data_IF_383449643314
#
_entry.id   IF_383449643314
#
_cell.length_a   1.000
_cell.length_b   1.000
_cell.length_c   1.000
_cell.angle_alpha   90.00
_cell.angle_beta   90.00
_cell.angle_gamma   90.00
#
_symmetry.space_group_name_H-M   'P 1'
#
loop_
_entity.id
_entity.type
_entity.pdbx_description
1 polymer ?
#
# COMPACT_ATOMS: atom_id res chain seq x y z
N UNK A 1 10.50 -13.43 18.25
CA UNK A 1 9.69 -14.51 18.76
C UNK A 1 8.76 -14.96 17.00
N UNK A 2 9.10 -16.51 17.04
CA UNK A 2 8.84 -17.09 16.06
C UNK A 2 6.88 -17.33 16.73
N UNK A 3 5.84 -16.76 15.92
CA UNK A 3 4.82 -17.40 15.76
C UNK A 3 4.75 -18.23 14.74
N UNK A 4 3.47 -19.19 15.01
CA UNK A 4 2.93 -20.41 13.86
C UNK A 4 1.57 -19.68 13.55
N UNK A 5 1.33 -19.09 11.91
CA UNK A 5 0.38 -18.56 11.54
C UNK A 5 -0.82 -20.28 11.45
N UNK A 6 -2.17 -19.94 11.85
CA UNK A 6 -2.80 -21.01 11.36
C UNK A 6 -3.52 -20.74 10.40
N UNK A 7 -3.49 -19.17 9.04
CA UNK A 7 -4.06 -18.85 8.23
C UNK A 7 -3.03 -18.63 7.17
N UNK A 8 -2.63 -19.14 6.10
CA UNK A 8 -0.91 -18.46 5.58
C UNK A 8 -1.53 -17.47 4.94
N UNK A 9 -2.86 -17.58 4.29
CA UNK A 9 -3.39 -16.94 2.96
C UNK A 9 -4.20 -15.14 4.16
N UNK A 10 -4.39 -15.79 5.58
CA UNK A 10 -4.84 -14.71 6.36
C UNK A 10 -3.56 -13.49 6.59
N UNK A 11 -2.75 -14.29 6.93
CA UNK A 11 -0.76 -14.07 7.32
C UNK A 11 -0.41 -13.31 5.85
N UNK A 12 -0.30 -13.71 4.90
CA UNK A 12 0.11 -13.06 3.77
C UNK A 12 -0.75 -12.08 3.21
N UNK A 13 -2.46 -11.87 3.35
CA UNK A 13 -3.12 -10.81 2.94
C UNK A 13 -2.98 -9.67 4.34
N UNK A 14 -2.65 -9.56 5.66
CA UNK A 14 -2.47 -8.52 6.29
C UNK A 14 -1.42 -7.85 6.01
N UNK A 15 0.08 -8.77 5.37
CA UNK A 15 1.30 -8.08 4.66
C UNK A 15 0.88 -7.26 3.81
N UNK A 16 0.14 -8.24 2.66
CA UNK A 16 -0.50 -7.12 1.28
C UNK A 16 -1.22 -6.01 1.64
N UNK A 17 -1.40 -5.64 3.01
CA UNK A 17 -2.15 -4.72 3.19
C UNK A 17 -1.01 -3.25 3.59
N UNK A 18 -0.06 -4.16 4.39
CA UNK A 18 0.87 -3.00 4.63
C UNK A 18 1.62 -2.51 3.59
N UNK A 19 2.32 -3.23 2.57
CA UNK A 19 2.88 -3.10 1.64
C UNK A 19 2.28 -2.12 0.36
N UNK A 20 0.50 -2.72 0.18
CA UNK A 20 -0.45 -1.80 -0.78
C UNK A 20 -0.56 -0.16 0.01
N UNK A 21 -0.35 -0.05 1.28
CA UNK A 21 -0.41 1.44 1.93
C UNK A 21 1.11 2.56 1.77
N UNK A 22 2.19 1.23 1.79
CA UNK A 22 3.54 1.78 1.66
C UNK A 22 4.40 2.11 0.59
N UNK A 23 4.33 1.16 0.09
CA UNK A 23 5.67 0.91 -0.98
C UNK A 23 5.57 1.96 -2.05
N UNK A 24 4.31 2.35 -2.46
CA UNK A 24 4.47 2.57 -4.08
C UNK A 24 4.51 4.21 -3.89
N UNK A 25 3.83 4.78 -2.69
CA UNK A 25 3.21 6.09 -2.69
C UNK A 25 4.97 6.90 -2.66
N UNK A 26 5.88 6.83 -2.13
CA UNK A 26 7.23 7.92 -1.29
C UNK A 26 7.27 7.81 -2.87
N UNK A 27 7.61 6.63 -4.14
CA UNK A 27 8.19 6.64 -5.40
C UNK A 27 7.42 7.63 -6.42
N UNK A 28 6.60 7.48 -6.04
CA UNK A 28 5.67 8.49 -7.28
C UNK A 28 5.58 10.05 -6.95
N UNK A 29 5.98 10.76 -5.78
CA UNK A 29 6.61 11.83 -5.77
C UNK A 29 7.66 12.04 -5.87
N UNK A 30 8.95 10.88 -5.85
CA UNK A 30 10.01 11.14 -6.11
C UNK A 30 10.47 11.66 -4.61
N UNK A 31 10.05 11.48 -3.78
CA UNK A 31 10.57 11.18 -1.94
C UNK A 31 10.84 10.18 -1.28
N UNK A 32 11.61 10.36 -0.66
CA UNK A 32 11.90 9.15 0.76
C UNK A 32 10.73 8.89 1.70
N UNK A 33 10.59 7.98 1.92
CA UNK A 33 9.96 7.29 2.79
C UNK A 33 9.11 8.33 3.89
N UNK A 34 10.33 8.98 4.62
CA UNK A 34 10.61 9.77 5.48
C UNK A 34 9.11 11.24 5.81
N UNK A 35 9.52 11.36 4.05
CA UNK A 35 9.16 12.72 3.86
C UNK A 35 7.54 12.32 2.99
N UNK A 36 7.08 11.81 2.46
CA UNK A 36 6.20 10.93 2.86
C UNK A 36 5.17 11.10 3.72
N UNK A 37 6.08 10.57 5.11
CA UNK A 37 5.34 10.77 6.67
C UNK A 37 4.47 11.98 6.74
N UNK A 38 5.73 13.41 6.85
CA UNK A 38 5.41 14.67 6.86
C UNK A 38 4.22 15.29 6.11
N UNK A 39 3.70 14.40 5.40
CA UNK A 39 3.05 15.07 4.27
C UNK A 39 1.29 14.27 4.46
N UNK A 40 0.49 14.96 5.58
CA UNK A 40 -0.73 14.40 5.27
C UNK A 40 -1.52 13.66 4.08
N UNK A 41 -1.39 14.41 2.62
CA UNK A 41 -1.97 13.64 2.09
C UNK A 41 -1.76 12.42 1.28
N UNK A 42 -0.17 12.10 1.75
CA UNK A 42 0.56 10.22 1.77
C UNK A 42 -0.75 9.69 2.53
N UNK A 43 -0.79 10.37 3.70
CA UNK A 43 -1.39 9.38 5.37
C UNK A 43 -2.83 8.99 4.39
N UNK A 44 -3.61 9.83 3.94
CA UNK A 44 -4.98 10.25 3.79
C UNK A 44 -4.69 9.28 2.50
N UNK A 45 -4.14 8.88 1.30
CA UNK A 45 -4.06 7.86 0.29
C UNK A 45 -3.59 6.75 1.13
N UNK A 46 -2.69 6.35 1.91
CA UNK A 46 -2.64 5.08 2.23
C UNK A 46 -3.63 5.16 2.82
N UNK A 47 -4.25 5.14 4.11
CA UNK A 47 -6.08 4.87 4.83
C UNK A 47 -6.68 4.27 3.74
N UNK A 48 -6.74 4.86 2.46
CA UNK A 48 -8.17 4.83 1.70
C UNK A 48 -7.06 2.94 0.62
N UNK A 49 -6.22 2.90 0.56
CA UNK A 49 -5.44 1.64 -0.26
C UNK A 49 -5.32 0.80 1.21
N UNK A 50 -5.82 0.69 1.67
CA UNK A 50 -5.71 0.03 3.19
C UNK A 50 -6.79 -0.25 3.28
N UNK A 51 -7.86 0.77 3.14
CA UNK A 51 -9.37 -0.06 3.36
C UNK A 51 -9.79 -0.38 2.04
N UNK A 52 -9.05 -0.55 0.81
CA UNK A 52 -9.81 -1.12 -0.12
C UNK A 52 -8.95 -2.68 -0.09
N UNK A 53 -7.92 -2.48 0.43
CA UNK A 53 -6.81 -3.80 0.29
C UNK A 53 -7.41 -4.67 1.11
N UNK A 54 -8.32 -4.44 2.46
CA UNK A 54 -9.09 -5.22 3.75
C UNK A 54 -10.32 -5.70 2.77
N UNK A 55 -11.20 -4.60 2.87
CA UNK A 55 -12.59 -4.66 2.03
C UNK A 55 -12.34 -6.34 0.85
N UNK A 56 -11.12 -5.99 -0.01
CA UNK A 56 -10.81 -7.33 -0.87
C UNK A 56 -10.39 -8.31 -0.10
N UNK A 57 -9.58 -8.90 1.07
CA UNK A 57 -8.92 -9.65 1.96
C UNK A 57 -10.86 -10.48 2.40
N UNK A 58 -11.67 -9.47 2.80
CA UNK A 58 -12.65 -9.87 3.65
C UNK A 58 -13.47 -10.27 2.84
N UNK A 59 -13.77 -9.63 0.98
CA UNK A 59 -14.32 -10.60 0.19
C UNK A 59 -13.91 -11.66 -0.34
N UNK A 60 -12.87 -11.90 -0.03
CA UNK A 60 -12.15 -13.26 -0.37
C UNK A 60 -12.28 -14.03 1.15
N UNK A 61 -12.84 -13.90 1.69
CA UNK A 61 -13.14 -14.79 3.49
C UNK A 61 -11.66 -14.93 4.08
N UNK A 62 -10.69 -13.99 3.82
CA UNK A 62 -9.54 -14.30 4.52
C UNK A 62 -9.72 -13.66 5.81
N UNK A 63 -9.11 -14.39 6.99
CA UNK A 63 -9.00 -13.87 8.36
C UNK A 63 -8.22 -13.71 8.16
N UNK A 64 -7.87 -12.01 8.35
CA UNK A 64 -6.50 -11.36 8.79
C UNK A 64 -5.52 -11.36 10.27
N UNK A 65 -4.58 -11.66 10.17
CA UNK A 65 -3.37 -11.90 11.38
C UNK A 65 -3.47 -10.20 12.30
N UNK A 66 -3.21 -10.13 13.33
CA UNK A 66 -2.67 -9.60 14.35
C UNK A 66 -1.16 -9.06 13.55
N UNK A 67 -1.05 -7.49 13.65
CA UNK A 67 0.28 -6.83 12.48
C UNK A 67 0.49 -5.23 13.30
N UNK A 68 1.89 -5.41 13.97
CA UNK A 68 2.31 -4.12 13.99
C UNK A 68 1.37 -3.49 15.62
N UNK A 69 0.84 -4.33 15.90
CA UNK A 69 0.09 -4.11 17.35
C UNK A 69 -1.32 -3.74 16.88
N UNK A 70 -1.75 -3.86 16.08
CA UNK A 70 -3.26 -4.05 15.86
C UNK A 70 -3.80 -5.76 15.93
N UNK A 71 -5.24 -5.89 16.69
CA UNK A 71 -5.70 -7.11 16.26
C UNK A 71 -6.54 -7.39 15.29
N UNK A 72 -6.99 -8.74 15.27
CA UNK A 72 -7.04 -9.45 13.61
C UNK A 72 -8.51 -8.55 13.39
N UNK A 73 -9.42 -8.71 14.43
CA UNK A 73 -10.81 -8.02 14.61
C UNK A 73 -10.54 -6.96 13.97
N UNK A 74 -9.97 -5.61 14.68
CA UNK A 74 -9.41 -4.16 14.22
C UNK A 74 -9.27 -4.41 12.34
N UNK A 75 -8.39 -5.34 11.91
CA UNK A 75 -8.00 -5.34 10.71
C UNK A 75 -9.28 -5.79 9.55
N UNK A 76 -9.98 -6.50 10.13
CA UNK A 76 -11.13 -7.04 9.28
C UNK A 76 -12.10 -5.38 9.09
N UNK A 77 -12.23 -4.09 9.63
CA UNK A 77 -13.24 -3.53 9.51
C UNK A 77 -12.22 -2.12 10.41
N UNK A 78 -11.13 -1.88 9.74
CA UNK A 78 -10.68 -0.98 10.29
C UNK A 78 -10.84 0.18 10.16
N UNK A 79 -10.68 1.66 11.77
CA UNK A 79 -10.99 2.62 11.51
C UNK A 79 -9.82 3.53 10.55
N UNK A 80 -9.94 4.71 10.80
CA UNK A 80 -8.34 5.29 10.13
C UNK A 80 -7.51 5.92 11.10
N UNK A 81 -8.23 5.77 11.98
CA UNK A 81 -7.23 5.75 13.53
C UNK A 81 -6.41 4.52 13.64
N UNK A 82 -6.77 3.52 13.10
CA UNK A 82 -6.18 2.13 12.88
C UNK A 82 -5.33 2.13 12.17
N UNK A 83 -5.73 2.57 10.61
CA UNK A 83 -5.04 2.39 9.30
C UNK A 83 -3.89 3.27 9.53
N UNK A 84 -4.27 4.88 10.24
CA UNK A 84 -2.87 5.74 10.88
C UNK A 84 -1.83 5.38 11.71
N UNK A 85 -2.65 4.44 12.71
CA UNK A 85 -1.10 3.75 13.42
C UNK A 85 -0.33 2.60 12.91
N UNK A 86 -1.55 1.46 11.63
CA UNK A 86 -0.54 0.93 10.94
C UNK A 86 0.78 1.76 9.69
N UNK A 87 0.60 2.91 9.31
CA UNK A 87 0.56 3.99 8.55
C UNK A 87 2.15 4.34 9.62
N UNK A 88 1.88 4.75 10.44
CA UNK A 88 2.69 5.41 11.64
C UNK A 88 4.13 4.19 12.15
N UNK A 89 3.33 3.26 12.16
CA UNK A 89 4.27 1.68 12.78
C UNK A 89 5.22 1.56 11.58
N UNK A 90 4.58 1.46 10.01
CA UNK A 90 5.42 1.11 9.13
C UNK A 90 6.35 1.83 9.01
N UNK A 91 6.55 3.29 9.17
CA UNK A 91 6.99 4.44 8.86
C UNK A 91 8.53 5.03 10.16
N UNK A 92 7.74 4.43 11.43
CA UNK A 92 8.45 4.63 12.33
C UNK A 92 10.17 3.85 12.30
N UNK A 93 9.88 2.99 11.78
CA UNK A 93 11.19 1.80 12.16
C UNK A 93 12.31 2.03 10.45
N UNK A 94 11.62 3.52 9.73
CA UNK A 94 12.01 3.53 8.62
C UNK A 94 13.36 4.54 8.62
N UNK A 95 14.36 4.48 8.33
CA UNK A 95 15.91 5.08 8.20
C UNK A 95 15.27 6.10 7.49
N UNK A 96 15.78 7.63 7.57
CA UNK A 96 15.69 8.80 6.65
C UNK A 96 16.20 8.60 5.37
N UNK A 97 17.48 7.72 4.99
CA UNK A 97 17.52 7.37 4.04
C UNK A 97 16.91 6.21 2.89
N UNK A 98 15.62 5.35 3.58
CA UNK A 98 15.58 4.37 2.89
C UNK A 98 14.58 4.81 1.98
N UNK A 99 14.88 3.79 0.90
CA UNK A 99 14.03 3.77 -0.13
C UNK A 99 13.20 2.25 -0.44
N UNK A 100 11.55 2.82 -0.51
CA UNK A 100 10.84 1.38 -0.99
C UNK A 100 11.58 0.39 -1.95
N UNK A 101 11.34 -0.78 -1.94
CA UNK A 101 11.85 -1.48 -3.35
C UNK A 101 11.24 -1.38 -4.66
N UNK A 102 10.37 -0.61 -4.92
CA UNK A 102 9.83 -0.14 -5.71
C UNK A 102 10.44 1.04 -6.12
N UNK A 103 10.78 1.76 -5.15
CA UNK A 103 11.87 3.10 -5.67
C UNK A 103 13.07 2.49 -5.95
N UNK A 104 13.40 1.78 -5.52
CA UNK A 104 15.11 0.98 -6.16
C UNK A 104 14.77 0.42 -7.07
N UNK A 105 13.83 -0.23 -7.55
CA UNK A 105 13.44 -1.11 -9.26
C UNK A 105 13.64 0.41 -10.48
N UNK A 106 12.74 1.09 -9.61
CA UNK A 106 12.73 2.81 -10.74
C UNK A 106 13.94 2.95 -10.86
N UNK A 107 15.06 3.27 -9.95
CA UNK A 107 16.13 3.97 -10.61
C UNK A 107 16.97 3.16 -11.05
N UNK A 108 16.96 1.66 -10.85
CA UNK A 108 17.31 0.88 -11.57
C UNK A 108 17.24 0.18 -13.21
N UNK A 109 15.72 0.94 -13.60
CA UNK A 109 15.27 0.74 -14.30
C UNK A 109 14.94 -0.62 -15.31
N UNK A 110 14.40 -0.94 -13.92
CA UNK A 110 13.82 -2.47 -13.66
C UNK A 110 12.00 -2.64 -13.28
N UNK A 111 11.17 -3.26 -13.99
CA UNK A 111 10.14 -3.72 -13.76
C UNK A 111 10.14 -3.90 -12.04
N UNK A 112 9.05 -3.04 -11.82
CA UNK A 112 8.70 -3.22 -10.26
C UNK A 112 7.72 -4.69 -9.66
N UNK A 113 7.59 -4.16 -8.65
CA UNK A 113 6.48 -5.71 -7.82
C UNK A 113 4.97 -4.64 -7.82
N UNK A 114 4.94 -3.45 -8.33
CA UNK A 114 4.18 -2.90 -8.14
C UNK A 114 2.15 -3.90 -8.62
N UNK A 115 2.81 -4.50 -9.55
CA UNK A 115 1.72 -5.45 -10.18
C UNK A 115 1.03 -6.71 -9.18
N UNK A 116 2.27 -7.36 -8.40
CA UNK A 116 2.29 -8.14 -7.35
C UNK A 116 1.87 -7.62 -6.22
N UNK A 117 1.17 -6.42 -6.11
CA UNK A 117 1.07 -5.69 -5.02
C UNK A 117 -0.15 -4.84 -5.02
N UNK A 118 -0.32 -3.48 -5.40
CA UNK A 118 -1.53 -3.17 -5.77
C UNK A 118 -1.96 -3.39 -6.85
N UNK A 119 -1.65 -3.81 -7.60
CA UNK A 119 -1.80 -4.44 -9.21
C UNK A 119 -3.02 -6.17 -8.70
N UNK A 120 -2.11 -6.54 -7.66
CA UNK A 120 -2.97 -8.14 -6.99
C UNK A 120 -4.26 -7.39 -6.55
N UNK A 121 -4.57 -6.45 -5.17
CA UNK A 121 -5.57 -6.17 -5.21
C UNK A 121 -6.65 -5.71 -5.93
N UNK A 122 -6.04 -5.02 -7.02
CA UNK A 122 -6.82 -4.77 -7.94
C UNK A 122 -7.60 -6.01 -8.59
N UNK A 123 -6.63 -7.46 -9.19
CA UNK A 123 -7.38 -8.37 -9.69
C UNK A 123 -8.19 -9.44 -8.81
N UNK A 124 -7.78 -9.15 -7.37
CA UNK A 124 -8.46 -10.35 -6.71
C UNK A 124 -9.73 -8.97 -5.77
N UNK A 125 -9.88 -7.72 -6.25
CA UNK A 125 -11.22 -6.95 -5.87
C UNK A 125 -12.09 -7.22 -7.01
N UNK A 126 -11.76 -7.53 -8.32
CA UNK A 126 -12.50 -7.88 -9.20
C UNK A 126 -13.68 -8.75 -9.39
N UNK A 127 -12.69 -10.18 -8.95
CA UNK A 127 -13.16 -11.23 -8.42
C UNK A 127 -14.17 -11.57 -7.50
N UNK A 128 -14.14 -10.64 -6.51
CA UNK A 128 -15.20 -10.51 -5.75
C UNK A 128 -15.58 -9.48 -5.56
N UNK A 129 -16.04 -8.78 -6.33
CA UNK A 129 -16.83 -7.06 -6.78
C UNK A 129 -16.72 -6.31 -5.68
N UNK A 130 -14.84 -6.37 -5.55
CA UNK A 130 -15.16 -4.90 -4.49
C UNK A 130 -14.31 -3.79 -5.50
N UNK A 131 -14.96 -2.52 -5.17
CA UNK A 131 -14.10 -1.24 -6.45
C UNK A 131 -12.45 -1.03 -5.33
N UNK A 132 -11.75 -0.81 -5.94
CA UNK A 132 -10.07 -0.62 -6.15
C UNK A 132 -9.90 0.11 -6.92
N UNK A 133 -10.06 1.80 -6.80
CA UNK A 133 -9.73 2.52 -7.83
C UNK A 133 -8.34 3.52 -7.21
N UNK A 134 -8.56 3.48 -5.96
CA UNK A 134 -6.86 4.15 -5.89
C UNK A 134 -5.92 3.22 -6.13
N UNK A 135 -5.93 1.77 -5.81
CA UNK A 135 -5.12 0.77 -6.36
C UNK A 135 -4.70 0.56 -7.31
N UNK A 136 -5.81 0.84 -8.49
CA UNK A 136 -5.69 1.12 -9.84
C UNK A 136 -4.66 2.03 -9.79
N UNK A 137 -4.91 3.39 -9.62
CA UNK A 137 -4.32 4.42 -9.98
C UNK A 137 -3.27 4.31 -9.75
N UNK A 138 -2.73 3.72 -8.85
CA UNK A 138 -1.62 3.61 -7.94
C UNK A 138 -0.81 2.47 -8.56
N UNK A 139 -1.63 1.41 -8.93
CA UNK A 139 -0.33 0.83 -10.42
C UNK A 139 -0.92 1.31 -11.69
N UNK A 140 -1.51 2.00 -11.81
CA UNK A 140 -1.28 2.65 -13.02
C UNK A 140 -0.29 3.87 -13.12
N UNK A 141 -0.09 4.96 -12.71
CA UNK A 141 1.26 5.80 -12.16
C UNK A 141 2.52 5.18 -12.26
N UNK A 142 2.85 3.85 -11.24
CA UNK A 142 3.90 3.43 -11.29
C UNK A 142 4.44 2.92 -12.97
N UNK A 143 3.12 2.35 -13.22
CA UNK A 143 3.79 1.72 -14.92
C UNK A 143 3.89 2.90 -15.34
N UNK A 144 3.56 3.92 -15.58
CA UNK A 144 3.91 5.35 -16.49
C UNK A 144 5.25 5.54 -16.19
N UNK A 145 5.36 5.65 -14.74
CA UNK A 145 6.65 6.05 -14.02
C UNK A 145 7.84 4.78 -15.04
N UNK A 146 7.47 3.74 -15.09
CA UNK A 146 8.36 2.69 -15.34
C UNK A 146 8.31 2.67 -16.86
N UNK A 147 8.25 3.05 -17.64
CA UNK A 147 7.71 3.35 -18.85
C UNK A 147 8.29 4.74 -19.38
N UNK A 148 9.06 5.55 -18.58
CA UNK A 148 9.27 6.89 -19.01
C UNK A 148 8.29 8.19 -19.45
N UNK A 149 7.01 7.41 -19.35
CA UNK A 149 5.74 8.34 -19.49
C UNK A 149 5.25 10.08 -18.93
N UNK A 150 5.93 9.10 -17.48
CA UNK A 150 6.03 9.47 -16.45
C UNK A 150 7.53 10.39 -15.17
N UNK A 151 7.24 11.16 -14.93
CA UNK A 151 8.44 11.49 -14.55
C UNK A 151 8.44 11.56 -12.16
N UNK A 152 8.94 10.84 -11.55
CA UNK A 152 8.47 10.89 -9.96
C UNK A 152 8.40 12.71 -9.97
N UNK A 153 7.52 12.90 -9.51
CA UNK A 153 7.04 14.57 -8.71
C UNK A 153 6.20 14.60 -7.94
N UNK A 154 6.24 15.60 -7.02
CA UNK A 154 5.18 15.19 -6.13
C UNK A 154 4.01 15.42 -6.41
N UNK A 155 4.07 16.53 -7.44
CA UNK A 155 2.55 16.97 -8.11
C UNK A 155 1.78 15.64 -8.71
N UNK A 156 2.09 14.59 -8.67
CA UNK A 156 1.59 13.37 -9.16
C UNK A 156 0.45 12.30 -8.04
N UNK A 157 0.88 13.45 -6.81
CA UNK A 157 0.12 12.81 -6.05
C UNK A 157 -1.42 12.91 -6.11
N UNK A 158 -1.38 14.09 -6.84
CA UNK A 158 -2.62 14.99 -7.11
C UNK A 158 -3.71 14.20 -8.59
N UNK A 159 -2.85 13.37 -9.30
CA UNK A 159 -3.86 12.02 -9.85
C UNK A 159 -4.01 11.32 -8.99
N UNK A 160 -3.55 10.84 -7.75
CA UNK A 160 -4.48 9.57 -6.60
C UNK A 160 -5.89 10.57 -5.87
N UNK A 161 -5.18 11.18 -5.76
CA UNK A 161 -6.14 12.71 -5.01
C UNK A 161 -7.69 12.65 -5.76
N UNK A 162 -7.73 12.64 -7.33
CA UNK A 162 -8.89 12.44 -8.07
C UNK A 162 -9.98 11.20 -7.63
N UNK A 163 -9.61 10.16 -6.81
CA UNK A 163 -9.27 8.79 -6.32
C UNK A 163 -10.25 8.62 -5.53
N UNK A 164 -10.18 9.95 -4.64
CA UNK A 164 -10.46 9.75 -3.09
C UNK A 164 -12.16 9.83 -2.87
#
# INVERSE_FOLDING_TARGET
>A
QTQVSTSILGAKWTKLVLNAMGLALPPIGGIRTWEAQQDPRYLNIAIRLGRETVGVGAGLGYVLEPVLGLAAENLMSPTDEELKKLWDSLTAAVGKETRTCIQQDLQKKRVTEVGYINGLVVRKGREVNVPTPLNEAVTNVIRQIEHGMLKPDISNIEILEQYM
#
